data_IF_394838032213
#
_entry.id   IF_394838032213
#
_cell.length_a   1.000
_cell.length_b   1.000
_cell.length_c   1.000
_cell.angle_alpha   90.00
_cell.angle_beta   90.00
_cell.angle_gamma   90.00
#
_symmetry.space_group_name_H-M   'P 1'
#
loop_
_entity.id
_entity.type
_entity.pdbx_description
1 polymer ?
#
# COMPACT_ATOMS: atom_id res chain seq x y z
N UNK A 1 12.16 -15.59 -22.56
CA UNK A 1 11.64 -14.01 -22.78
C UNK A 1 11.59 -14.04 -23.88
N UNK A 2 10.62 -13.13 -24.36
CA UNK A 2 10.07 -12.88 -25.91
C UNK A 2 11.41 -12.35 -26.68
N UNK A 3 11.36 -12.99 -27.96
CA UNK A 3 12.39 -12.38 -28.97
C UNK A 3 13.04 -10.77 -29.00
N UNK A 4 11.92 -10.26 -29.04
CA UNK A 4 11.55 -8.96 -29.06
C UNK A 4 12.25 -7.94 -27.64
N UNK A 5 12.20 -8.67 -26.36
CA UNK A 5 12.57 -8.26 -25.40
C UNK A 5 14.16 -8.05 -25.64
N UNK A 6 13.87 -6.84 -24.80
CA UNK A 6 15.06 -5.76 -24.11
C UNK A 6 16.06 -6.53 -22.67
N UNK A 7 14.86 -7.09 -22.54
CA UNK A 7 15.36 -7.80 -20.84
C UNK A 7 15.40 -7.21 -19.84
N UNK A 8 14.62 -6.00 -20.11
CA UNK A 8 13.59 -4.87 -18.97
C UNK A 8 12.05 -4.85 -18.55
N UNK A 9 12.23 -4.84 -17.70
CA UNK A 9 10.77 -4.95 -17.37
C UNK A 9 9.81 -3.80 -16.49
N UNK A 10 9.21 -3.32 -16.39
CA UNK A 10 7.87 -2.36 -16.01
C UNK A 10 7.12 -2.95 -15.18
N UNK A 11 6.55 -2.79 -14.33
CA UNK A 11 5.20 -2.44 -13.79
C UNK A 11 4.65 -1.20 -13.62
N UNK A 12 3.51 -1.11 -13.48
CA UNK A 12 2.24 0.08 -13.53
C UNK A 12 0.85 -0.31 -12.48
N UNK A 13 0.13 0.42 -12.03
CA UNK A 13 -0.67 0.11 -11.43
C UNK A 13 -1.81 1.19 -10.63
N UNK A 14 -2.89 1.03 -10.79
CA UNK A 14 -3.90 2.43 -10.35
C UNK A 14 -4.46 1.77 -9.07
N UNK A 15 -4.73 3.03 -8.25
CA UNK A 15 -5.33 2.77 -6.83
C UNK A 15 -4.91 0.87 -6.67
N UNK A 16 -5.59 0.01 -6.10
CA UNK A 16 -5.24 -1.20 -5.54
C UNK A 16 -3.81 -1.64 -6.38
N UNK A 17 -3.55 -1.30 -7.36
CA UNK A 17 -2.74 -1.70 -8.29
C UNK A 17 -1.65 -1.15 -8.25
N UNK A 18 -1.47 0.42 -8.15
CA UNK A 18 -0.60 1.15 -7.15
C UNK A 18 -0.32 0.84 -6.40
N UNK A 19 -0.66 0.21 -4.88
CA UNK A 19 -0.60 0.25 -3.80
C UNK A 19 0.53 -1.35 -4.32
N UNK A 20 -0.02 -2.31 -5.04
CA UNK A 20 0.82 -3.42 -5.36
C UNK A 20 2.19 -3.54 -6.46
N UNK A 21 2.17 -2.32 -6.79
CA UNK A 21 3.24 -2.00 -7.30
C UNK A 21 4.59 -1.03 -5.93
N UNK A 22 4.14 -0.77 -5.59
CA UNK A 22 4.57 -0.22 -4.28
C UNK A 22 5.26 -1.39 -3.56
N UNK A 23 5.06 -2.68 -3.19
CA UNK A 23 5.09 -3.67 -2.86
C UNK A 23 6.25 -4.60 -3.47
N UNK A 24 5.88 -4.51 -4.91
CA UNK A 24 6.97 -4.89 -6.04
C UNK A 24 8.30 -4.16 -6.47
N UNK A 25 8.58 -3.03 -5.90
CA UNK A 25 9.35 -2.34 -5.75
C UNK A 25 10.43 -2.54 -4.33
N UNK A 26 9.69 -3.64 -3.00
CA UNK A 26 10.58 -3.86 -2.25
C UNK A 26 11.55 -4.94 -2.20
N UNK A 27 12.19 -5.00 -2.16
CA UNK A 27 13.65 -5.74 -2.48
C UNK A 27 13.43 -7.18 -1.07
N UNK A 28 12.93 -6.57 0.04
CA UNK A 28 12.49 -7.84 0.95
C UNK A 28 11.21 -8.86 0.46
N UNK A 29 10.31 -8.32 -0.67
CA UNK A 29 9.56 -8.99 -1.38
C UNK A 29 10.50 -9.76 -2.42
N UNK A 30 10.84 -9.09 -3.06
CA UNK A 30 11.60 -9.59 -4.42
C UNK A 30 12.43 -10.71 -3.93
N UNK A 31 13.23 -10.32 -2.92
CA UNK A 31 13.99 -12.17 -2.27
C UNK A 31 13.81 -12.81 -1.93
N UNK A 32 12.35 -12.19 -1.36
CA UNK A 32 11.69 -13.77 -0.86
C UNK A 32 11.02 -14.43 -1.88
N UNK A 33 10.41 -13.96 -3.28
CA UNK A 33 9.78 -14.08 -3.97
C UNK A 33 10.40 -14.69 -5.79
N UNK A 34 11.39 -13.91 -5.54
CA UNK A 34 12.49 -13.89 -6.87
C UNK A 34 13.82 -14.43 -6.59
N UNK A 35 13.95 -14.75 -5.73
CA UNK A 35 15.31 -15.33 -5.25
C UNK A 35 16.55 -14.07 -5.64
N UNK A 36 16.69 -13.03 -5.25
CA UNK A 36 17.38 -11.81 -5.82
C UNK A 36 16.73 -10.54 -5.27
N UNK A 37 18.04 -9.69 -5.26
CA UNK A 37 17.33 -8.09 -5.18
C UNK A 37 17.04 -7.03 -6.33
N UNK A 38 17.24 -7.81 -7.41
CA UNK A 38 16.82 -7.59 -8.62
C UNK A 38 15.31 -7.56 -8.90
N UNK A 39 14.52 -5.92 -8.79
CA UNK A 39 13.14 -6.55 -9.51
C UNK A 39 12.71 -5.89 -10.64
N UNK A 40 11.76 -5.13 -10.82
CA UNK A 40 11.59 -4.62 -11.73
C UNK A 40 12.49 -3.34 -12.28
N UNK A 41 12.62 -3.05 -13.51
CA UNK A 41 13.75 -2.28 -13.59
C UNK A 41 12.62 -0.96 -13.29
N UNK A 42 11.63 -0.24 -14.11
CA UNK A 42 11.16 0.77 -13.37
C UNK A 42 9.60 0.10 -12.97
N UNK A 43 9.10 1.25 -11.86
CA UNK A 43 7.70 1.20 -11.41
C UNK A 43 7.05 2.21 -11.34
N UNK A 44 5.52 2.12 -11.59
CA UNK A 44 4.70 3.42 -11.32
C UNK A 44 3.67 3.54 -10.96
N UNK A 45 3.73 3.43 -9.82
CA UNK A 45 2.52 3.66 -8.61
C UNK A 45 1.59 4.92 -9.29
N UNK A 46 0.39 4.57 -9.49
CA UNK A 46 -0.63 5.71 -9.17
C UNK A 46 -2.10 5.28 -8.67
N UNK A 47 -2.39 6.61 -8.08
CA UNK A 47 -3.22 6.90 -7.07
C UNK A 47 -3.23 5.80 -5.87
N UNK A 48 -2.61 5.35 -5.28
CA UNK A 48 -1.69 4.13 -4.60
C UNK A 48 -2.70 4.82 -3.24
N UNK A 49 -3.29 3.74 -2.22
CA UNK A 49 -3.61 3.60 -0.58
C UNK A 49 -2.18 3.30 -0.38
N UNK A 50 -1.13 4.62 0.69
CA UNK A 50 -0.61 4.51 1.15
C UNK A 50 -0.82 4.40 2.64
N UNK A 51 -1.80 4.61 3.70
CA UNK A 51 -1.81 4.92 4.75
C UNK A 51 -2.29 3.13 5.59
N UNK A 52 -2.99 2.31 4.39
CA UNK A 52 -3.36 0.81 5.67
C UNK A 52 -2.54 -0.10 4.99
N UNK A 53 -2.06 0.20 3.41
CA UNK A 53 -1.56 -0.56 2.44
C UNK A 53 -0.93 -1.91 3.38
N UNK A 54 -0.01 -1.88 4.57
CA UNK A 54 1.02 -2.69 5.45
C UNK A 54 1.95 -2.81 5.24
N UNK A 55 2.61 -1.33 4.15
CA UNK A 55 3.91 -1.63 3.67
C UNK A 55 5.33 -2.17 5.21
N UNK A 56 6.41 -2.03 4.47
CA UNK A 56 7.07 -2.53 5.55
C UNK A 56 7.48 -1.23 6.39
N UNK A 57 7.83 -1.47 7.37
CA UNK A 57 8.54 0.19 8.26
C UNK A 57 9.72 0.39 8.11
N UNK A 58 10.30 0.06 7.37
CA UNK A 58 11.94 0.17 6.74
C UNK A 58 11.90 -0.62 5.17
N UNK A 59 11.09 0.66 4.02
CA UNK A 59 11.24 -0.11 2.65
C UNK A 59 12.31 0.42 2.59
N UNK A 60 12.71 -0.37 1.33
CA UNK A 60 14.19 -0.81 0.63
C UNK A 60 13.83 -1.28 -0.95
N UNK A 61 14.32 -0.10 -1.74
CA UNK A 61 14.11 -0.20 -3.02
C UNK A 61 14.82 -1.15 -3.70
N UNK A 62 14.27 -1.95 -4.63
CA UNK A 62 15.11 -3.44 -5.31
C UNK A 62 16.69 -2.25 -6.27
N UNK A 63 17.69 -3.11 -6.37
CA UNK A 63 18.76 -2.48 -7.02
C UNK A 63 18.67 -1.93 -8.04
N UNK A 64 18.24 -2.68 -8.91
CA UNK A 64 17.71 -1.98 -10.60
C UNK A 64 16.40 -0.74 -10.76
N UNK A 65 15.82 -1.06 -9.89
CA UNK A 65 14.96 -0.17 -10.48
C UNK A 65 14.71 1.34 -9.96
N UNK A 66 13.73 1.79 -10.38
CA UNK A 66 13.37 3.66 -10.75
C UNK A 66 12.24 3.67 -10.67
N UNK A 67 11.87 4.14 -9.58
CA UNK A 67 10.30 4.64 -9.43
C UNK A 67 9.91 5.86 -9.29
N UNK A 68 8.64 6.26 -9.71
CA UNK A 68 8.04 7.44 -10.18
C UNK A 68 6.49 7.05 -9.77
N UNK A 69 6.14 7.81 -8.68
CA UNK A 69 5.00 7.72 -8.16
C UNK A 69 3.92 8.63 -8.78
N UNK A 70 2.79 8.79 -8.76
CA UNK A 70 2.10 9.34 -9.71
C UNK A 70 0.40 9.47 -8.66
N UNK A 71 0.32 10.98 -8.60
CA UNK A 71 -0.75 11.10 -7.43
C UNK A 71 -1.83 12.33 -7.61
N UNK A 72 -2.94 11.77 -7.79
CA UNK A 72 -3.46 13.33 -7.77
C UNK A 72 -3.72 13.94 -6.63
N UNK A 73 -3.27 15.30 -6.57
CA UNK A 73 -3.36 16.28 -5.68
C UNK A 73 -5.53 16.80 -5.07
N UNK A 74 -5.84 15.99 -6.11
CA UNK A 74 -7.46 16.71 -5.59
C UNK A 74 -7.78 15.08 -5.30
N UNK A 75 -7.43 14.52 -5.04
CA UNK A 75 -7.61 13.19 -4.74
C UNK A 75 -8.24 12.51 -3.60
N UNK A 76 -9.28 12.69 -2.96
CA UNK A 76 -9.97 12.60 -1.81
C UNK A 76 -10.26 11.34 -1.27
N UNK A 77 -9.65 9.86 -1.89
CA UNK A 77 -10.39 9.09 -1.65
C UNK A 77 -8.88 8.07 -0.74
N UNK A 78 -8.13 8.07 -2.07
CA UNK A 78 -6.66 7.95 -1.17
C UNK A 78 -5.94 9.41 -1.01
N UNK A 79 -5.20 9.87 -0.31
CA UNK A 79 -4.54 11.21 -0.35
C UNK A 79 -3.61 11.00 -0.45
N UNK A 80 -2.84 11.76 -1.55
CA UNK A 80 -1.12 12.01 -1.93
C UNK A 80 -0.27 12.35 -0.63
N UNK A 81 -0.35 12.49 0.47
CA UNK A 81 0.45 13.17 1.32
C UNK A 81 0.95 11.60 1.71
N UNK A 82 0.32 10.33 1.61
CA UNK A 82 0.58 9.46 3.03
C UNK A 82 1.25 8.23 1.95
N UNK A 83 1.07 8.34 -0.08
CA UNK A 83 2.32 7.91 -0.73
C UNK A 83 3.32 8.81 -0.78
N UNK A 84 3.18 10.01 -0.71
CA UNK A 84 4.52 10.94 -0.87
C UNK A 84 5.47 10.72 0.70
N UNK A 85 4.82 10.78 2.07
CA UNK A 85 5.51 10.30 3.39
C UNK A 85 6.30 8.90 3.07
N UNK A 86 5.40 7.91 2.38
CA UNK A 86 6.24 6.43 2.23
C UNK A 86 6.74 6.63 1.64
N UNK A 87 7.15 7.16 -0.20
CA UNK A 87 7.96 7.26 -1.00
C UNK A 87 9.18 7.87 -0.32
N UNK A 88 9.46 9.14 0.39
CA UNK A 88 10.43 9.48 1.27
C UNK A 88 11.29 8.73 2.21
N UNK A 89 10.29 7.51 2.58
CA UNK A 89 10.96 6.97 3.63
C UNK A 89 11.94 5.67 2.78
N UNK A 90 11.40 5.63 1.46
CA UNK A 90 12.05 4.41 0.72
C UNK A 90 13.93 5.05 1.13
N UNK A 91 14.47 3.44 1.58
CA UNK A 91 15.70 3.74 1.35
C UNK A 91 16.21 3.37 -0.07
N UNK A 92 16.42 4.26 -0.95
CA UNK A 92 17.42 4.04 -2.24
C UNK A 92 18.40 5.15 -2.24
N UNK A 93 19.04 5.04 -3.69
CA UNK A 93 19.94 5.76 -3.88
C UNK A 93 19.14 7.11 -4.67
N UNK A 94 20.18 8.45 -4.46
CA UNK A 94 19.31 9.75 -5.07
C UNK A 94 19.14 9.44 -6.07
N UNK A 95 17.62 10.15 -6.40
CA UNK A 95 16.80 10.38 -7.62
C UNK A 95 16.33 9.13 -8.30
N UNK A 96 16.34 7.73 -7.43
CA UNK A 96 16.02 6.49 -8.29
C UNK A 96 14.56 6.29 -7.60
N UNK A 97 13.86 7.54 -6.41
CA UNK A 97 12.36 7.55 -5.99
C UNK A 97 11.56 8.64 -6.52
N UNK A 98 11.08 8.99 -7.11
CA UNK A 98 10.79 10.60 -7.51
C UNK A 98 9.23 10.53 -7.40
N UNK A 99 8.03 11.86 -7.26
CA UNK A 99 6.93 11.47 -6.63
C UNK A 99 6.69 13.02 -7.84
N UNK A 100 5.54 13.06 -8.00
CA UNK A 100 4.77 13.62 -9.37
C UNK A 100 2.83 13.52 -8.70
N UNK A 101 3.17 15.06 -7.75
CA UNK A 101 1.46 15.08 -7.81
C UNK A 101 0.85 16.25 -8.54
N UNK A 102 -0.01 15.29 -9.29
CA UNK A 102 -0.78 16.46 -10.65
C UNK A 102 -1.68 16.93 -9.96
N UNK A 103 -1.86 18.38 -9.66
CA UNK A 103 -2.49 19.16 -9.57
C UNK A 103 -3.74 19.40 -9.76
N UNK A 104 -5.02 19.44 -8.98
CA UNK A 104 -6.39 19.38 -9.89
C UNK A 104 -6.79 17.90 -10.23
N UNK A 105 -5.65 16.48 -10.05
CA UNK A 105 -6.29 15.27 -10.66
C UNK A 105 -6.65 14.76 -9.22
N UNK A 106 -8.30 13.63 -9.95
CA UNK A 106 -8.71 12.94 -9.15
C UNK A 106 -8.44 11.66 -9.17
N UNK A 107 -9.20 10.74 -8.21
CA UNK A 107 -8.80 9.08 -8.12
C UNK A 107 -8.46 8.63 -9.10
N UNK A 108 -9.74 8.85 -10.49
CA UNK A 108 -9.72 8.32 -11.04
C UNK A 108 -9.79 8.83 -12.63
N UNK A 109 -8.77 9.67 -12.14
CA UNK A 109 -8.18 10.28 -13.65
C UNK A 109 -8.04 9.16 -15.38
N UNK A 110 -7.13 8.27 -14.46
CA UNK A 110 -6.72 7.48 -15.80
C UNK A 110 -8.05 6.50 -16.79
N UNK A 111 -9.25 6.87 -15.58
CA UNK A 111 -10.52 6.56 -16.70
C UNK A 111 -11.16 7.09 -17.32
N UNK A 112 -10.67 8.16 -17.80
CA UNK A 112 -11.23 9.20 -18.54
C UNK A 112 -12.69 9.70 -19.25
N UNK A 113 -12.65 9.54 -17.50
CA UNK A 113 -14.49 10.41 -17.97
C UNK A 113 -14.47 11.52 -16.39
N UNK A 114 -14.72 12.41 -16.61
CA UNK A 114 -15.47 13.57 -15.55
C UNK A 114 -15.15 13.19 -14.25
N UNK A 115 -15.19 13.56 -13.40
CA UNK A 115 -14.89 13.67 -11.67
C UNK A 115 -16.27 13.31 -11.36
N UNK A 116 -16.41 12.21 -10.81
CA UNK A 116 -17.91 11.86 -9.90
C UNK A 116 -17.70 11.90 -8.45
N UNK A 117 -19.27 11.69 -7.74
CA UNK A 117 -18.85 11.36 -6.23
C UNK A 117 -19.56 10.20 -6.71
N UNK A 118 -18.49 9.60 -5.61
CA UNK A 118 -18.97 8.13 -5.44
C UNK A 118 -19.29 7.53 -3.99
N UNK A 119 -21.15 7.58 -3.70
CA UNK A 119 -21.70 8.04 -2.41
C UNK A 119 -21.71 7.05 -1.30
N UNK A 120 -21.21 5.51 -1.79
CA UNK A 120 -20.75 4.30 -0.99
C UNK A 120 -19.37 3.82 -0.89
N UNK A 121 -18.36 5.03 -1.46
CA UNK A 121 -17.11 4.72 -1.22
C UNK A 121 -16.89 5.18 0.24
N UNK A 122 -16.21 4.58 0.89
CA UNK A 122 -15.32 4.68 2.46
C UNK A 122 -13.90 5.13 2.38
N UNK A 123 -13.47 6.44 2.79
CA UNK A 123 -12.11 5.86 3.23
C UNK A 123 -11.65 5.94 3.97
N UNK A 124 -10.38 5.27 4.07
CA UNK A 124 -9.28 5.28 5.68
C UNK A 124 -8.86 6.51 6.01
N UNK A 125 -9.08 7.38 5.82
CA UNK A 125 -7.91 9.12 6.17
C UNK A 125 -8.09 8.34 7.47
N UNK A 126 -8.80 8.48 8.38
CA UNK A 126 -8.96 8.42 9.72
C UNK A 126 -8.36 7.52 10.34
N UNK A 127 -8.09 6.47 9.87
CA UNK A 127 -8.06 4.99 10.22
C UNK A 127 -6.11 5.17 10.80
N UNK A 128 -5.66 4.69 11.72
CA UNK A 128 -4.10 4.39 12.07
C UNK A 128 -3.53 3.59 10.46
N UNK A 129 -1.95 4.38 10.65
CA UNK A 129 -1.37 3.67 9.57
C UNK A 129 -0.88 1.99 9.71
N UNK A 130 -0.94 1.40 9.06
CA UNK A 130 -0.06 0.07 8.95
C UNK A 130 0.66 -0.33 8.40
N UNK A 131 1.76 -0.42 9.50
CA UNK A 131 3.48 -0.87 9.03
C UNK A 131 3.37 -2.37 9.97
N UNK A 132 4.22 -3.27 8.64
CA UNK A 132 4.72 -4.43 9.42
C UNK A 132 6.57 -4.26 9.41
N UNK A 133 6.61 -5.26 10.24
CA UNK A 133 8.25 -5.82 10.33
C UNK A 133 8.57 -6.42 9.09
N UNK A 134 10.08 -6.88 9.34
CA UNK A 134 10.61 -8.11 8.20
C UNK A 134 9.96 -9.32 8.33
N UNK A 135 9.22 -9.56 9.35
CA UNK A 135 8.65 -10.91 9.65
C UNK A 135 6.98 -10.88 8.96
N UNK A 136 6.59 -9.51 8.53
CA UNK A 136 5.61 -9.21 8.34
C UNK A 136 4.32 -9.47 9.53
N UNK A 137 4.92 -9.10 10.51
CA UNK A 137 3.75 -8.39 11.50
C UNK A 137 3.86 -7.31 12.10
N UNK A 138 2.33 -7.01 12.14
CA UNK A 138 2.19 -5.21 12.06
C UNK A 138 2.45 -4.66 13.74
N UNK A 139 3.43 -3.75 13.37
CA UNK A 139 4.12 -2.88 14.51
C UNK A 139 3.09 -2.12 15.17
N UNK A 140 2.16 -1.77 14.77
CA UNK A 140 1.23 -0.26 15.01
C UNK A 140 0.60 -0.66 16.31
N UNK A 141 0.95 -0.78 17.80
CA UNK A 141 0.55 -1.02 18.73
C UNK A 141 -1.19 -0.64 18.69
N UNK A 142 -1.80 0.12 18.29
CA UNK A 142 -3.03 0.45 18.38
C UNK A 142 -4.13 -0.78 17.35
N UNK A 143 -3.41 -1.23 16.20
CA UNK A 143 -4.25 -2.64 15.79
C UNK A 143 -4.25 -3.68 17.08
N UNK A 144 -3.26 -4.13 17.64
CA UNK A 144 -3.48 -5.06 18.64
C UNK A 144 -4.09 -4.94 19.71
N UNK A 145 -4.54 -3.65 20.09
CA UNK A 145 -5.46 -2.33 21.34
C UNK A 145 -6.85 -2.90 20.60
N UNK A 146 -7.17 -2.90 19.27
CA UNK A 146 -8.49 -2.79 18.84
C UNK A 146 -8.88 -4.26 18.97
N UNK A 147 -7.98 -5.43 18.11
CA UNK A 147 -8.39 -6.35 17.57
C UNK A 147 -8.13 -7.13 18.76
N UNK A 148 -7.26 -6.96 19.76
CA UNK A 148 -7.01 -7.90 21.03
C UNK A 148 -7.82 -7.59 22.06
N UNK A 149 -7.34 -6.25 22.80
CA UNK A 149 -7.24 -6.25 24.05
C UNK A 149 -8.70 -5.31 24.23
N UNK A 150 -9.09 -4.83 23.51
CA UNK A 150 -10.55 -3.57 23.51
C UNK A 150 -12.05 -4.58 22.59
N UNK A 151 -11.93 -5.28 21.52
CA UNK A 151 -12.74 -5.80 21.01
C UNK A 151 -12.87 -7.21 21.13
N UNK A 152 -11.68 -7.86 21.61
CA UNK A 152 -11.86 -9.32 21.38
C UNK A 152 -12.12 -9.97 20.46
N UNK A 153 -11.45 -9.86 19.29
CA UNK A 153 -12.08 -10.02 17.78
C UNK A 153 -11.12 -11.76 17.85
N UNK A 154 -9.92 -11.51 18.52
CA UNK A 154 -9.02 -12.46 18.36
C UNK A 154 -8.45 -12.89 20.05
N UNK A 155 -8.25 -13.77 20.13
CA UNK A 155 -7.62 -14.47 21.80
C UNK A 155 -5.87 -13.66 21.99
N UNK A 156 -5.29 -13.34 20.48
CA UNK A 156 -4.09 -13.21 20.95
C UNK A 156 -3.60 -13.16 19.35
N UNK A 157 -1.95 -12.38 19.43
CA UNK A 157 -1.57 -11.92 17.87
C UNK A 157 -1.64 -13.31 16.65
N UNK A 158 -0.90 -14.30 17.81
CA UNK A 158 -0.80 -15.73 16.86
C UNK A 158 -2.23 -15.87 16.25
N UNK A 159 -3.43 -16.19 16.90
CA UNK A 159 -4.56 -16.38 16.01
C UNK A 159 -4.99 -15.43 15.31
N UNK A 160 -4.37 -14.30 15.31
CA UNK A 160 -4.85 -13.21 14.42
C UNK A 160 -4.02 -13.31 12.81
N UNK A 161 -2.68 -14.06 13.32
CA UNK A 161 -2.37 -14.46 11.88
C UNK A 161 -2.36 -15.11 11.39
N UNK A 162 -2.68 -16.08 12.34
CA UNK A 162 -3.06 -17.39 11.44
C UNK A 162 -4.45 -17.65 10.69
N UNK A 163 -5.24 -16.52 11.44
CA UNK A 163 -6.50 -16.04 10.58
C UNK A 163 -6.33 -15.56 9.36
N UNK A 164 -5.52 -14.92 9.71
CA UNK A 164 -4.69 -13.54 8.06
C UNK A 164 -4.79 -14.90 6.97
N UNK A 165 -3.55 -15.19 7.79
CA UNK A 165 -3.01 -16.60 6.56
C UNK A 165 -4.10 -17.04 5.88
N UNK A 166 -5.06 -17.86 6.76
CA UNK A 166 -6.01 -19.38 6.34
C UNK A 166 -7.27 -18.81 6.17
N UNK A 167 -7.39 -17.34 6.55
CA UNK A 167 -9.30 -16.81 6.31
C UNK A 167 -9.33 -15.34 5.85
N UNK A 168 -8.56 -15.06 5.13
CA UNK A 168 -7.94 -13.47 4.65
C UNK A 168 -9.06 -12.91 5.00
N UNK A 169 -10.20 -13.18 3.79
CA UNK A 169 -11.78 -12.50 3.74
C UNK A 169 -12.25 -12.29 4.79
N UNK A 170 -12.73 -13.61 5.94
CA UNK A 170 -13.18 -13.59 7.14
C UNK A 170 -12.42 -12.61 8.50
N UNK A 171 -11.56 -12.45 8.34
CA UNK A 171 -10.38 -11.38 9.06
C UNK A 171 -10.61 -10.28 8.81
N UNK A 172 -10.35 -9.99 7.28
CA UNK A 172 -10.82 -8.53 6.97
C UNK A 172 -11.88 -8.28 7.78
N UNK A 173 -13.35 -8.81 7.01
CA UNK A 173 -14.55 -8.47 8.24
C UNK A 173 -14.62 -8.01 8.92
N UNK A 174 -13.78 -8.76 9.99
CA UNK A 174 -13.86 -8.55 11.61
C UNK A 174 -13.10 -7.02 11.67
N UNK A 175 -12.01 -7.23 11.24
CA UNK A 175 -11.07 -5.60 11.02
C UNK A 175 -11.83 -4.61 10.80
N UNK A 176 -12.65 -4.91 9.77
CA UNK A 176 -13.32 -3.61 9.02
C UNK A 176 -14.05 -3.13 9.83
N UNK A 177 -15.03 -4.27 10.87
CA UNK A 177 -15.92 -3.75 12.39
C UNK A 177 -15.43 -2.91 13.12
N UNK A 178 -13.94 -3.57 13.27
CA UNK A 178 -13.12 -2.33 14.34
C UNK A 178 -13.19 -1.33 13.99
N UNK A 179 -12.80 -0.88 12.74
CA UNK A 179 -12.36 -0.03 12.31
C UNK A 179 -13.61 1.23 12.11
N UNK A 180 -14.95 0.96 12.19
CA UNK A 180 -16.13 1.27 11.92
C UNK A 180 -16.99 1.36 13.47
N UNK A 181 -16.33 0.80 14.45
CA UNK A 181 -16.29 0.86 16.16
C UNK A 181 -15.79 2.10 16.27
N UNK A 182 -14.12 2.38 15.86
CA UNK A 182 -13.30 3.51 16.16
C UNK A 182 -13.85 4.45 15.04
N UNK A 183 -14.72 4.46 14.70
CA UNK A 183 -14.94 5.49 13.77
C UNK A 183 -13.92 5.93 12.39
N UNK A 184 -12.98 5.36 12.58
CA UNK A 184 -11.85 5.80 11.54
C UNK A 184 -12.42 5.57 9.91
N UNK A 185 -13.39 5.16 9.74
CA UNK A 185 -14.23 5.23 8.94
C UNK A 185 -14.96 6.07 8.19
N UNK A 186 -14.53 7.47 6.99
CA UNK A 186 -15.40 8.54 6.54
C UNK A 186 -16.10 8.42 5.26
N UNK A 187 -17.19 8.63 5.14
CA UNK A 187 -17.78 8.38 3.64
C UNK A 187 -17.92 10.04 2.88
#
# INVERSE_FOLDING_TARGET
>A
SHPRSNGKFGTTGHSRGGTNSFFLADVKLTSKFLGGTKGFDAILPEAAECRMAGFFAEPELTSNTTMLVVHGGADDYTLAKFCKEHAERIKAPPGKVKVDIKEGWYHAWAAGKKPWREKMAMTLHDCPDVYIDNNGKVINPIWKEWLIDKYKIYPSEEAWYEAAQNKPRKTFKKIFKAMKKEKCLSK
#
